data_IF_240875577621
#
_entry.id   IF_240875577621
#
_cell.length_a   1.000
_cell.length_b   1.000
_cell.length_c   1.000
_cell.angle_alpha   90.00
_cell.angle_beta   90.00
_cell.angle_gamma   90.00
#
_symmetry.space_group_name_H-M   'P 1'
#
loop_
_entity.id
_entity.type
_entity.pdbx_description
1 polymer ?
#
# COMPACT_ATOMS: atom_id res chain seq x y z
N UNK A 1 3.49 -38.09 15.21
CA UNK A 1 1.66 -37.62 15.68
C UNK A 1 1.88 -35.88 16.08
N UNK A 2 1.17 -35.34 15.29
CA UNK A 2 1.56 -33.74 15.68
C UNK A 2 1.04 -33.81 17.24
N UNK A 3 1.36 -33.46 18.46
CA UNK A 3 0.51 -33.53 19.64
C UNK A 3 0.03 -31.71 19.74
N UNK A 4 -1.13 -32.52 19.76
CA UNK A 4 -2.47 -31.28 19.95
C UNK A 4 -2.41 -30.88 21.02
N UNK A 5 -1.63 -29.78 21.92
CA UNK A 5 -1.57 -28.92 22.93
C UNK A 5 -2.84 -28.40 22.83
N UNK A 6 -3.78 -28.78 24.41
CA UNK A 6 -5.32 -28.25 24.24
C UNK A 6 -5.05 -26.99 25.04
N UNK A 7 -4.12 -26.67 25.19
CA UNK A 7 -3.85 -25.00 26.26
C UNK A 7 -3.43 -24.20 25.21
N UNK A 8 -3.30 -23.99 23.79
CA UNK A 8 -2.90 -23.15 22.93
C UNK A 8 -3.49 -22.08 23.00
N UNK A 9 -4.79 -21.69 22.99
CA UNK A 9 -5.43 -20.62 22.86
C UNK A 9 -5.53 -20.27 24.38
N UNK A 10 -4.76 -20.55 25.53
CA UNK A 10 -4.51 -19.69 26.83
C UNK A 10 -4.06 -18.43 27.30
N UNK A 11 -2.97 -18.35 25.84
CA UNK A 11 -1.85 -17.44 25.88
C UNK A 11 -1.82 -16.28 24.81
N UNK A 12 -3.20 -16.56 23.90
CA UNK A 12 -3.59 -15.47 22.97
C UNK A 12 -4.45 -14.51 23.61
N UNK A 13 -4.01 -13.47 23.68
CA UNK A 13 -4.83 -12.23 23.63
C UNK A 13 -5.60 -11.97 22.77
N UNK A 14 -6.68 -11.85 22.58
CA UNK A 14 -7.68 -11.18 21.41
C UNK A 14 -7.26 -9.10 20.86
N UNK A 15 -7.36 -9.02 19.98
CA UNK A 15 -7.10 -7.95 19.75
C UNK A 15 -8.56 -6.99 20.14
N UNK A 16 -8.07 -6.20 20.96
CA UNK A 16 -9.26 -5.17 21.90
C UNK A 16 -9.20 -3.41 20.57
N UNK A 17 -10.65 -3.63 20.33
CA UNK A 17 -11.30 -1.86 19.91
C UNK A 17 -9.79 -0.71 20.34
N UNK A 18 -8.82 -0.43 19.71
CA UNK A 18 -8.08 0.61 19.84
C UNK A 18 -7.07 0.10 20.35
N UNK A 19 -6.49 -1.40 20.11
CA UNK A 19 -5.35 -2.00 20.24
C UNK A 19 -4.31 -1.61 19.60
N UNK A 20 -3.23 -1.28 20.06
CA UNK A 20 -1.77 -0.62 19.08
C UNK A 20 -1.54 -1.45 17.98
N UNK A 21 -1.30 -2.89 18.37
CA UNK A 21 -0.90 -3.94 17.67
C UNK A 21 -1.59 -4.51 16.67
N UNK A 22 -2.95 -3.96 16.48
CA UNK A 22 -3.82 -3.57 15.34
C UNK A 22 -2.93 -2.71 14.18
N UNK A 23 -2.38 -3.06 13.05
CA UNK A 23 -2.17 -2.64 11.99
C UNK A 23 -3.23 -1.73 11.33
N UNK A 24 -4.03 -0.68 11.77
CA UNK A 24 -5.35 0.30 11.13
C UNK A 24 -4.60 1.31 10.28
N UNK A 25 -3.44 1.44 10.13
CA UNK A 25 -2.93 2.84 8.94
C UNK A 25 -2.57 1.54 8.06
N UNK A 26 -2.34 0.61 7.94
CA UNK A 26 -2.24 0.10 6.54
C UNK A 26 -3.39 -0.07 5.57
N UNK A 27 -4.20 -0.51 6.09
CA UNK A 27 -6.01 -0.53 5.32
C UNK A 27 -6.72 0.30 5.78
N UNK A 28 -7.45 1.08 4.39
CA UNK A 28 -8.13 2.22 4.40
C UNK A 28 -9.49 1.65 5.11
N UNK A 29 -9.98 2.80 6.10
CA UNK A 29 -11.35 1.83 6.54
C UNK A 29 -12.46 1.97 5.29
N UNK A 30 -12.74 2.95 4.67
CA UNK A 30 -13.47 2.72 3.44
C UNK A 30 -12.63 1.61 2.45
N UNK A 31 -11.93 1.06 2.32
CA UNK A 31 -11.36 0.36 0.84
C UNK A 31 -12.58 -0.66 0.98
N UNK A 32 -12.96 -1.38 1.68
CA UNK A 32 -13.95 -2.70 1.70
C UNK A 32 -15.25 -2.05 0.97
N UNK A 33 -15.89 -0.84 1.52
CA UNK A 33 -16.97 -0.22 0.35
C UNK A 33 -16.55 -0.60 -0.56
N UNK A 34 -15.59 0.36 -1.73
CA UNK A 34 -14.98 0.25 -2.74
C UNK A 34 -14.77 -0.86 -3.23
N UNK A 35 -14.08 -2.13 -2.64
CA UNK A 35 -13.53 -3.42 -2.88
C UNK A 35 -15.10 -4.22 -3.59
N UNK A 36 -16.18 -4.12 -2.38
CA UNK A 36 -17.66 -4.74 -2.45
C UNK A 36 -17.90 -3.73 -3.96
N UNK A 37 -18.00 -2.67 -4.71
CA UNK A 37 -18.54 -1.97 -5.23
C UNK A 37 -17.59 -2.16 -6.99
N UNK A 38 -16.36 -2.53 -6.98
CA UNK A 38 -15.46 -3.12 -7.86
C UNK A 38 -15.94 -4.60 -8.06
N UNK A 39 -15.93 -5.70 -6.87
CA UNK A 39 -16.68 -6.92 -7.12
C UNK A 39 -18.04 -7.15 -7.95
N UNK A 40 -18.98 -6.29 -7.23
CA UNK A 40 -20.45 -6.03 -8.00
C UNK A 40 -20.11 -5.63 -9.67
N UNK A 41 -19.48 -4.62 -10.12
CA UNK A 41 -19.53 -4.33 -11.43
C UNK A 41 -18.41 -5.23 -11.93
N UNK A 42 -17.58 -5.86 -11.55
CA UNK A 42 -16.44 -7.06 -12.20
C UNK A 42 -17.78 -8.58 -12.28
N UNK A 43 -18.68 -8.78 -11.57
CA UNK A 43 -19.56 -9.94 -11.75
C UNK A 43 -20.90 -9.77 -12.76
N UNK A 44 -20.87 -8.06 -13.25
CA UNK A 44 -21.73 -7.73 -14.29
C UNK A 44 -21.79 -8.44 -15.67
N UNK A 45 -22.86 -8.96 -16.18
CA UNK A 45 -22.92 -9.56 -17.78
C UNK A 45 -22.38 -8.48 -18.66
N UNK A 46 -21.25 -8.98 -19.57
CA UNK A 46 -21.26 -7.62 -20.58
C UNK A 46 -22.11 -7.90 -21.83
N UNK A 47 -21.95 -6.57 -21.90
CA UNK A 47 -23.31 -6.25 -23.18
C UNK A 47 -22.95 -6.09 -24.28
N UNK A 48 -22.71 -6.26 -26.10
CA UNK A 48 -22.88 -6.36 -27.24
C UNK A 48 -23.39 -4.77 -27.47
N UNK A 49 -22.82 -3.54 -28.35
CA UNK A 49 -23.49 -2.55 -28.82
C UNK A 49 -24.94 -2.71 -29.04
N UNK A 50 -25.86 -3.61 -29.88
CA UNK A 50 -26.68 -3.71 -29.41
C UNK A 50 -27.79 -4.54 -28.14
N UNK A 51 -27.06 -4.29 -26.56
CA UNK A 51 -27.61 -4.49 -25.75
C UNK A 51 -28.38 -6.16 -25.28
N UNK A 52 -27.04 -6.82 -26.47
CA UNK A 52 -27.32 -8.64 -26.17
C UNK A 52 -26.23 -8.76 -25.00
N UNK A 53 -26.24 -10.01 -24.29
CA UNK A 53 -25.26 -10.56 -23.76
C UNK A 53 -24.07 -11.20 -24.28
N UNK A 54 -22.65 -10.42 -24.29
CA UNK A 54 -21.75 -11.25 -25.43
C UNK A 54 -21.38 -12.85 -24.75
N UNK A 55 -21.33 -13.25 -25.72
CA UNK A 55 -20.87 -15.16 -25.67
C UNK A 55 -19.62 -15.21 -26.23
N UNK A 56 -18.98 -15.69 -25.01
CA UNK A 56 -17.83 -16.17 -25.56
C UNK A 56 -17.57 -18.21 -25.24
N UNK A 57 -17.17 -18.77 -26.69
CA UNK A 57 -17.66 -20.14 -26.11
C UNK A 57 -18.80 -20.84 -25.89
N UNK A 58 -19.82 -19.62 -26.07
CA UNK A 58 -21.38 -20.29 -25.79
C UNK A 58 -21.77 -19.86 -24.51
N UNK A 59 -20.89 -19.15 -23.60
CA UNK A 59 -21.04 -18.79 -22.02
C UNK A 59 -21.22 -17.37 -21.95
N UNK A 60 -22.35 -16.81 -21.64
CA UNK A 60 -21.92 -15.02 -20.77
C UNK A 60 -21.02 -14.86 -20.20
N UNK A 61 -20.45 -13.84 -20.43
CA UNK A 61 -19.05 -13.34 -19.96
C UNK A 61 -19.15 -12.25 -19.02
N UNK A 62 -18.36 -12.41 -18.21
CA UNK A 62 -18.43 -10.99 -17.06
C UNK A 62 -17.16 -10.11 -17.48
N UNK A 63 -17.46 -9.06 -16.89
CA UNK A 63 -16.61 -7.73 -17.00
C UNK A 63 -14.93 -8.02 -17.09
N UNK A 64 -14.95 -8.53 -15.77
CA UNK A 64 -13.53 -9.25 -15.06
C UNK A 64 -12.92 -10.33 -15.73
N UNK A 65 -14.11 -11.52 -16.61
CA UNK A 65 -13.51 -11.84 -17.37
C UNK A 65 -13.19 -11.26 -18.90
N UNK A 66 -14.12 -10.33 -19.37
CA UNK A 66 -13.59 -9.51 -20.38
C UNK A 66 -12.14 -9.42 -20.17
N UNK A 67 -12.10 -8.56 -19.18
CA UNK A 67 -10.31 -7.66 -18.97
C UNK A 67 -9.24 -9.01 -18.92
N UNK A 68 -9.75 -9.78 -18.31
CA UNK A 68 -8.94 -10.74 -18.20
C UNK A 68 -8.25 -11.34 -19.52
N UNK A 69 -9.30 -11.58 -20.53
CA UNK A 69 -8.92 -11.77 -21.81
C UNK A 69 -8.53 -11.10 -22.96
N UNK A 70 -8.37 -9.58 -22.22
CA UNK A 70 -7.91 -8.33 -22.76
C UNK A 70 -6.40 -8.62 -22.72
N UNK A 71 -6.21 -8.75 -21.35
CA UNK A 71 -4.82 -8.50 -20.81
C UNK A 71 -4.23 -9.86 -21.34
N UNK A 72 -4.66 -11.32 -21.77
CA UNK A 72 -3.85 -12.45 -22.27
C UNK A 72 -3.78 -11.97 -23.61
N UNK A 73 -4.24 -11.18 -24.05
CA UNK A 73 -4.43 -10.85 -25.56
C UNK A 73 -3.17 -9.49 -25.50
N UNK A 74 -2.97 -8.46 -24.68
CA UNK A 74 -1.87 -7.14 -24.96
C UNK A 74 -1.03 -7.71 -24.32
N UNK A 75 0.18 -8.00 -25.02
CA UNK A 75 1.51 -7.95 -24.64
C UNK A 75 1.93 -7.49 -23.54
N UNK A 76 1.72 -6.03 -23.12
CA UNK A 76 1.86 -5.14 -22.34
C UNK A 76 1.21 -5.36 -20.76
N UNK A 77 0.26 -6.12 -20.80
CA UNK A 77 -0.45 -6.48 -19.59
C UNK A 77 -0.08 -8.32 -19.36
N UNK A 78 0.22 -8.53 -19.80
CA UNK A 78 0.38 -10.66 -20.11
C UNK A 78 1.51 -10.41 -18.82
N UNK A 79 1.76 -9.41 -18.48
CA UNK A 79 2.86 -9.54 -17.22
C UNK A 79 1.84 -9.07 -15.66
N UNK A 80 0.81 -8.55 -15.89
CA UNK A 80 0.09 -8.17 -14.91
C UNK A 80 -1.00 -9.52 -14.73
N UNK A 81 -1.56 -9.75 -16.10
CA UNK A 81 -2.49 -11.58 -16.03
C UNK A 81 -1.70 -12.31 -15.40
N UNK A 82 -0.21 -12.35 -15.99
CA UNK A 82 0.86 -13.64 -15.24
C UNK A 82 0.38 -13.52 -13.39
N UNK A 83 1.15 -12.35 -13.18
CA UNK A 83 0.93 -11.90 -12.07
C UNK A 83 -0.34 -12.11 -10.89
N UNK A 84 -1.27 -11.70 -11.55
CA UNK A 84 -2.34 -11.84 -10.81
C UNK A 84 -2.84 -13.12 -10.53
N UNK A 85 -2.53 -14.24 -11.76
CA UNK A 85 -3.09 -15.54 -11.84
C UNK A 85 -1.72 -16.10 -10.83
N UNK A 86 -0.83 -16.24 -11.02
CA UNK A 86 0.40 -16.89 -10.55
C UNK A 86 1.21 -16.58 -9.38
N UNK A 87 0.68 -14.74 -9.05
CA UNK A 87 1.52 -14.03 -7.85
C UNK A 87 2.65 -13.35 -8.51
N UNK A 88 3.40 -12.44 -7.93
CA UNK A 88 4.01 -11.42 -8.12
C UNK A 88 5.69 -12.80 -8.06
N UNK A 89 6.43 -12.44 -9.50
CA UNK A 89 7.64 -12.86 -9.32
C UNK A 89 8.46 -12.23 -8.10
N UNK A 90 9.04 -12.83 -7.24
CA UNK A 90 10.41 -11.80 -6.59
C UNK A 90 11.27 -10.81 -7.64
N UNK A 91 10.84 -9.92 -7.14
CA UNK A 91 11.92 -8.80 -7.41
C UNK A 91 13.25 -8.96 -6.72
N UNK A 92 14.03 -8.98 -6.74
CA UNK A 92 15.81 -8.67 -6.42
C UNK A 92 15.48 -7.03 -6.08
N UNK A 93 15.06 -6.24 -4.83
CA UNK A 93 15.70 -5.14 -4.68
C UNK A 93 17.14 -5.08 -4.54
N UNK A 94 17.86 -4.55 -5.22
CA UNK A 94 18.93 -4.32 -5.10
C UNK A 94 18.70 -3.14 -4.08
N UNK A 95 19.42 -3.18 -3.12
CA UNK A 95 19.12 -2.14 -1.79
C UNK A 95 20.78 -1.43 -1.89
N UNK A 96 21.14 -2.25 -2.30
CA UNK A 96 23.23 -1.91 -2.25
C UNK A 96 23.23 -0.78 -3.41
N UNK A 97 23.76 0.26 -3.50
CA UNK A 97 24.36 0.24 -4.85
C UNK A 97 25.18 -0.32 -5.66
N UNK A 98 25.56 -1.78 -6.62
CA UNK A 98 26.10 -2.37 -6.67
C UNK A 98 26.50 -3.58 -5.75
N UNK A 99 26.29 -3.61 -5.08
CA UNK A 99 27.20 -4.42 -3.25
C UNK A 99 27.54 -3.47 -2.67
N UNK A 100 28.08 -2.02 -2.82
CA UNK A 100 28.38 -1.21 -1.98
C UNK A 100 27.68 -0.52 -0.73
N UNK A 101 28.41 -0.70 0.64
CA UNK A 101 27.60 -0.11 1.80
C UNK A 101 27.42 1.10 1.69
N UNK A 102 25.87 1.19 1.88
CA UNK A 102 25.34 2.58 1.92
C UNK A 102 25.97 3.02 3.41
N UNK A 103 26.53 4.38 3.24
CA UNK A 103 26.52 4.93 4.57
C UNK A 103 25.69 6.02 4.31
N UNK A 104 25.03 5.93 5.96
CA UNK A 104 23.69 6.92 6.12
C UNK A 104 24.24 8.20 7.19
N UNK A 105 24.22 9.28 6.44
CA UNK A 105 24.76 10.24 8.01
C UNK A 105 23.82 10.79 7.96
N UNK A 106 23.36 10.86 9.18
CA UNK A 106 21.89 11.66 10.16
C UNK A 106 22.19 12.66 10.72
N UNK A 107 21.61 13.71 10.53
CA UNK A 107 21.93 15.22 10.72
C UNK A 107 20.87 15.53 11.33
N UNK A 108 20.85 15.98 13.08
CA UNK A 108 19.98 16.68 13.67
C UNK A 108 20.09 17.83 13.95
N UNK A 109 19.05 18.58 13.45
CA UNK A 109 19.10 20.19 14.02
C UNK A 109 18.30 20.38 15.40
N UNK A 110 19.24 20.24 16.67
CA UNK A 110 18.67 20.72 17.78
C UNK A 110 19.02 22.48 17.87
N UNK A 111 17.33 23.08 17.23
CA UNK A 111 16.73 24.27 17.64
C UNK A 111 17.15 24.56 19.71
N UNK A 112 18.40 25.01 19.36
CA UNK A 112 18.09 25.76 21.30
C UNK A 112 18.00 27.21 21.03
N UNK A 113 17.72 27.61 21.98
CA UNK A 113 16.73 28.94 21.72
C UNK A 113 18.11 29.70 21.73
N UNK A 114 17.86 30.94 20.52
CA UNK A 114 18.34 32.40 20.38
C UNK A 114 17.71 33.11 21.37
N UNK A 115 17.86 33.00 22.36
CA UNK A 115 17.74 34.24 23.85
C UNK A 115 18.99 34.15 24.29
N UNK A 116 19.83 35.74 24.63
CA UNK A 116 20.68 36.09 25.37
C UNK A 116 21.84 36.82 25.20
N UNK A 117 22.27 38.12 24.41
CA UNK A 117 23.27 38.66 24.16
C UNK A 117 22.51 40.22 23.78
N UNK A 118 21.58 40.90 24.81
CA UNK A 118 21.61 42.40 24.77
C UNK A 118 22.26 43.24 25.16
N UNK A 119 23.23 43.51 23.77
CA UNK A 119 23.81 44.25 23.66
C UNK A 119 23.50 46.14 24.27
N UNK A 120 23.79 46.19 25.50
CA UNK A 120 23.39 47.78 25.88
C UNK A 120 23.83 48.90 24.72
N UNK A 121 23.11 49.74 23.97
CA UNK A 121 23.44 51.04 23.13
C UNK A 121 24.56 51.50 23.93
N UNK A 122 25.89 51.91 23.07
CA UNK A 122 26.50 53.19 23.60
C UNK A 122 26.01 54.42 23.97
N UNK A 123 25.95 54.91 25.25
CA UNK A 123 25.28 56.35 25.34
C UNK A 123 26.25 57.51 24.80
N UNK A 124 25.26 58.05 24.56
CA UNK A 124 25.60 59.62 23.91
C UNK A 124 26.09 60.61 24.82
N UNK A 125 26.85 60.85 24.57
CA UNK A 125 27.75 61.89 25.34
C UNK A 125 28.52 63.29 24.49
N UNK A 126 27.59 64.46 24.20
CA UNK A 126 28.17 65.12 23.86
C UNK A 126 29.22 66.38 24.39
N UNK A 127 29.43 67.19 24.07
CA UNK A 127 30.73 68.58 24.24
C UNK A 127 31.98 67.52 24.70
N UNK A 128 32.95 68.85 24.08
CA UNK A 128 32.76 70.40 24.00
C UNK A 128 33.79 70.32 22.30
#
# INVERSE_FOLDING_TARGET
MPSTNPHVLDNLTPFKKGDPRINRKGRPRNFDKLRKLVQSIGIEVVLDKQGRPLLVDGKTITRVQAILRQWASDPKHQRDFIEYGWGKVPQPLDMTSGGEKLDITLSWRTTENEDDERKPAPASSASS
#
